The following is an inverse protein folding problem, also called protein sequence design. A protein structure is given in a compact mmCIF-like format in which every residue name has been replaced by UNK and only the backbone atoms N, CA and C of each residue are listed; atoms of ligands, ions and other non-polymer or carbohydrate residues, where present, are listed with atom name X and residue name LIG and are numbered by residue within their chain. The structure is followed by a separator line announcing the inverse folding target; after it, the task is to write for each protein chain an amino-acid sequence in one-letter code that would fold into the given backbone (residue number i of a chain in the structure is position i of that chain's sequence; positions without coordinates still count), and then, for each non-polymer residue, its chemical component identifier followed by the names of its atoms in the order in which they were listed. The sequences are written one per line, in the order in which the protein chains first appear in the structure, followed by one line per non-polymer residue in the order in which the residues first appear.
data_IF_443818095039
#
_entry.id   IF_443818095039
#
_cell.length_a   1.000
_cell.length_b   1.000
_cell.length_c   1.000
_cell.angle_alpha   90.00
_cell.angle_beta   90.00
_cell.angle_gamma   90.00
#
_symmetry.space_group_name_H-M   'P 1'
#
loop_
_entity.id
_entity.type
_entity.pdbx_description
1 polymer ?
#
# COMPACT_ATOMS: atom_id res chain seq x y z
N UNK A 1 -25.98 24.84 -1.75
CA UNK A 1 -25.83 23.01 -2.20
C UNK A 1 -26.45 22.32 -1.39
N UNK A 2 -27.92 21.33 -2.14
CA UNK A 2 -28.30 20.44 -1.57
C UNK A 2 -27.65 19.60 -0.92
N UNK A 3 -27.96 19.12 0.59
CA UNK A 3 -27.23 18.13 0.79
C UNK A 3 -27.05 17.01 0.16
N UNK A 4 -27.85 16.26 -0.55
CA UNK A 4 -28.03 15.44 -1.62
C UNK A 4 -27.23 15.26 -2.25
N UNK A 5 -26.61 16.40 -2.98
CA UNK A 5 -25.30 16.49 -3.98
C UNK A 5 -24.37 15.70 -3.77
N UNK A 6 -23.76 16.22 -2.16
CA UNK A 6 -22.71 16.36 -1.47
C UNK A 6 -22.58 14.59 -1.10
N UNK A 7 -23.63 13.85 -0.45
CA UNK A 7 -23.57 12.48 -0.40
C UNK A 7 -23.24 12.01 -1.85
N UNK A 8 -24.27 12.07 -2.38
CA UNK A 8 -23.58 11.53 -3.98
C UNK A 8 -22.31 11.15 -4.28
N UNK A 9 -21.72 12.57 -3.87
CA UNK A 9 -20.48 12.76 -4.58
C UNK A 9 -19.41 11.73 -3.68
N UNK A 10 -19.72 11.72 -2.46
CA UNK A 10 -18.52 11.01 -1.63
C UNK A 10 -18.96 9.46 -1.62
N UNK A 11 -20.31 9.50 -2.06
CA UNK A 11 -20.71 7.99 -2.03
C UNK A 11 -19.58 7.28 -3.64
N UNK A 12 -20.32 7.77 -4.67
CA UNK A 12 -19.05 7.78 -5.76
C UNK A 12 -17.85 7.55 -5.70
N UNK A 13 -17.00 8.41 -4.62
CA UNK A 13 -16.19 8.13 -4.66
C UNK A 13 -15.14 6.80 -4.18
N UNK A 14 -16.10 6.60 -2.53
CA UNK A 14 -15.97 5.53 -1.85
C UNK A 14 -16.22 4.08 -2.67
N UNK A 15 -16.81 4.11 -4.01
CA UNK A 15 -17.59 2.98 -4.73
C UNK A 15 -15.91 3.05 -5.55
N UNK A 16 -15.50 4.31 -6.09
CA UNK A 16 -14.08 3.88 -7.45
C UNK A 16 -12.85 3.97 -6.21
N UNK A 17 -13.08 3.78 -5.06
CA UNK A 17 -11.46 3.57 -4.53
C UNK A 17 -11.73 2.15 -4.00
N UNK A 18 -12.87 1.39 -3.58
CA UNK A 18 -13.23 0.30 -3.53
C UNK A 18 -13.09 -0.69 -4.33
N UNK A 19 -13.15 -0.37 -5.79
CA UNK A 19 -12.58 -0.92 -6.80
C UNK A 19 -10.95 -0.74 -7.31
N UNK A 20 -11.07 -0.49 -6.99
CA UNK A 20 -9.30 -0.03 -7.01
C UNK A 20 -8.46 -0.70 -5.99
N UNK A 21 -8.65 -2.14 -6.58
CA UNK A 21 -7.41 -3.07 -5.79
C UNK A 21 -6.07 -2.55 -5.53
N UNK A 22 -5.88 -2.69 -4.49
CA UNK A 22 -4.77 -2.50 -3.92
C UNK A 22 -3.50 -3.24 -4.39
N UNK A 23 -2.82 -2.64 -5.35
CA UNK A 23 -1.64 -3.24 -6.04
C UNK A 23 -0.54 -3.21 -4.94
N UNK A 24 0.13 -4.63 -4.64
CA UNK A 24 0.56 -4.85 -3.85
C UNK A 24 1.91 -5.37 -5.23
N UNK A 25 3.10 -4.28 -5.03
CA UNK A 25 4.27 -4.46 -5.65
C UNK A 25 4.93 -5.55 -4.81
N UNK A 26 5.03 -6.97 -5.21
CA UNK A 26 6.20 -7.82 -4.37
C UNK A 26 7.53 -7.46 -4.38
N UNK A 27 7.84 -7.38 -3.41
CA UNK A 27 9.19 -7.39 -3.05
C UNK A 27 10.48 -8.53 -3.90
N UNK A 28 11.01 -8.25 -4.81
CA UNK A 28 11.93 -9.53 -5.14
C UNK A 28 13.33 -9.76 -4.50
N UNK A 29 14.03 -10.97 -4.75
CA UNK A 29 14.96 -11.75 -3.45
C UNK A 29 16.00 -10.50 -4.44
N UNK A 30 16.31 -9.88 -5.64
CA UNK A 30 17.05 -9.28 -5.50
C UNK A 30 17.02 -7.21 -5.78
N UNK A 31 15.91 -7.17 -4.96
CA UNK A 31 15.78 -5.73 -4.32
C UNK A 31 16.19 -5.83 -2.49
N UNK A 32 16.58 -6.88 -1.97
CA UNK A 32 16.97 -7.10 -1.01
C UNK A 32 18.29 -6.51 -0.54
N UNK A 33 18.27 -5.98 0.41
CA UNK A 33 19.94 -5.30 0.92
C UNK A 33 19.89 -5.68 2.39
N UNK A 34 21.32 -6.17 2.47
CA UNK A 34 21.40 -6.41 4.24
C UNK A 34 21.10 -4.99 5.32
N UNK A 35 20.67 -5.89 5.91
CA UNK A 35 20.11 -5.27 7.38
C UNK A 35 20.85 -4.82 8.16
N UNK A 36 20.82 -3.58 9.00
CA UNK A 36 21.23 -3.56 10.12
C UNK A 36 20.10 -4.30 11.67
N UNK A 37 21.01 -4.21 12.76
CA UNK A 37 20.40 -5.13 13.63
C UNK A 37 18.42 -4.23 13.80
N UNK A 38 18.86 -2.64 13.93
CA UNK A 38 17.42 -2.03 14.33
C UNK A 38 16.76 -1.75 13.11
N UNK A 39 17.09 -2.67 11.59
CA UNK A 39 15.85 -2.12 10.55
C UNK A 39 14.75 -3.34 10.61
N UNK A 40 13.90 -2.40 10.46
CA UNK A 40 12.29 -3.11 10.02
C UNK A 40 12.06 -4.78 10.61
N UNK A 41 11.77 -5.14 11.90
CA UNK A 41 11.69 -5.72 12.74
C UNK A 41 10.53 -7.08 11.95
N UNK A 42 9.21 -7.12 11.49
CA UNK A 42 8.81 -8.23 10.29
C UNK A 42 8.87 -7.99 9.09
N UNK A 43 9.98 -7.85 8.25
CA UNK A 43 10.46 -7.87 6.77
C UNK A 43 11.51 -7.86 6.45
N UNK A 44 11.81 -7.52 5.62
CA UNK A 44 13.04 -7.48 4.62
C UNK A 44 13.32 -6.17 4.31
N UNK A 45 14.44 -5.37 4.16
CA UNK A 45 14.80 -4.19 3.97
C UNK A 45 14.74 -3.95 2.45
N UNK A 46 14.32 -3.19 1.46
CA UNK A 46 14.70 -2.73 0.32
C UNK A 46 15.37 -0.83 0.46
N UNK A 47 15.96 -0.82 -0.84
CA UNK A 47 16.15 0.71 -1.14
C UNK A 47 15.11 1.71 -1.20
N UNK A 48 13.78 0.81 -1.09
CA UNK A 48 12.30 1.61 -1.18
C UNK A 48 12.25 1.80 0.23
N UNK A 49 12.63 1.13 1.39
CA UNK A 49 11.86 0.83 2.78
C UNK A 49 11.70 -0.48 3.19
N UNK A 50 11.00 -0.69 3.74
CA UNK A 50 10.51 -1.85 4.39
C UNK A 50 9.03 -3.09 3.82
N UNK A 51 9.68 -3.95 3.99
CA UNK A 51 7.83 -4.71 3.81
C UNK A 51 8.77 -6.82 3.82
N UNK A 52 7.24 -7.40 3.47
CA UNK A 52 7.09 -8.14 3.79
C UNK A 52 7.93 -9.42 2.44
N UNK A 53 8.43 -9.81 2.23
CA UNK A 53 8.80 -11.31 0.92
C UNK A 53 7.93 -12.03 1.14
N UNK A 54 7.48 -11.98 0.04
CA UNK A 54 5.88 -12.80 -0.35
C UNK A 54 6.36 -13.67 -1.71
N UNK A 55 6.48 -14.68 -1.16
CA UNK A 55 6.18 -15.84 -2.71
C UNK A 55 5.20 -16.14 -2.84
#
# INVERSE_FOLDING_TARGET
MKPATLTAAVLSLCVSLVSAGVVITPIKPEQVVPKNADDCFFGVVTPQGCGPLRS
#
